data_IF_351728238926
#
_entry.id   IF_351728238926
#
_cell.length_a   1.000
_cell.length_b   1.000
_cell.length_c   1.000
_cell.angle_alpha   90.00
_cell.angle_beta   90.00
_cell.angle_gamma   90.00
#
_symmetry.space_group_name_H-M   'P 1'
#
loop_
_entity.id
_entity.type
_entity.pdbx_description
1 polymer ?
#
# COMPACT_ATOMS: atom_id res chain seq x y z
N UNK A 1 12.16 -10.80 -2.75
CA UNK A 1 11.88 -10.49 -1.31
C UNK A 1 10.36 -10.30 -1.48
N UNK A 2 9.42 -10.96 -0.29
CA UNK A 2 7.98 -11.39 -0.74
C UNK A 2 7.62 -9.84 -0.72
N UNK A 3 6.48 -9.57 -1.78
CA UNK A 3 5.56 -8.31 -1.92
C UNK A 3 4.17 -8.89 -1.46
N UNK A 4 3.69 -7.60 -1.14
CA UNK A 4 2.19 -7.68 -0.19
C UNK A 4 1.43 -6.63 -1.15
N UNK A 5 0.13 -7.30 -1.64
CA UNK A 5 -0.54 -6.18 -2.08
C UNK A 5 -1.88 -6.01 -1.09
N UNK A 6 -1.85 -4.93 -0.90
CA UNK A 6 -2.89 -4.63 0.24
C UNK A 6 -4.25 -3.58 -0.62
N UNK A 7 -5.49 -4.29 -0.85
CA UNK A 7 -6.85 -3.75 -1.20
C UNK A 7 -7.33 -2.79 -0.26
N UNK A 8 -7.48 -1.74 -0.46
CA UNK A 8 -8.11 -0.97 0.69
C UNK A 8 -9.24 -0.03 0.31
N UNK A 9 -10.93 -0.13 0.56
CA UNK A 9 -11.53 0.85 0.37
C UNK A 9 -11.36 1.89 -0.29
N UNK A 10 -12.09 2.67 -1.41
CA UNK A 10 -11.73 3.98 -1.63
C UNK A 10 -12.03 5.03 -1.06
N UNK A 11 -11.79 5.47 0.02
CA UNK A 11 -11.86 6.10 1.43
C UNK A 11 -11.44 7.62 1.08
N UNK A 12 -11.68 8.41 1.70
CA UNK A 12 -11.26 10.06 1.53
C UNK A 12 -9.94 9.50 2.62
N UNK A 13 -9.99 8.97 3.70
CA UNK A 13 -9.28 9.10 5.10
C UNK A 13 -8.09 8.73 4.42
N UNK A 14 -8.10 7.14 3.33
CA UNK A 14 -6.72 6.47 2.79
C UNK A 14 -6.31 6.98 1.68
N UNK A 15 -6.87 8.41 1.08
CA UNK A 15 -6.31 9.18 0.25
C UNK A 15 -5.42 10.32 1.11
N UNK A 16 -6.06 10.91 2.44
CA UNK A 16 -5.59 11.62 3.12
C UNK A 16 -4.39 11.17 3.91
N UNK A 17 -4.55 10.29 4.00
CA UNK A 17 -3.11 8.78 4.45
C UNK A 17 -1.79 8.99 3.44
N UNK A 18 -2.12 8.74 2.17
CA UNK A 18 -1.43 8.33 1.16
C UNK A 18 -0.77 9.80 0.67
N UNK A 19 -1.43 10.93 1.14
CA UNK A 19 -0.81 12.53 0.78
C UNK A 19 -0.11 12.71 2.01
N UNK A 20 -0.26 11.93 3.49
CA UNK A 20 0.70 12.45 4.48
C UNK A 20 1.95 11.87 3.79
N UNK A 21 1.63 10.75 3.54
CA UNK A 21 3.19 9.79 3.29
C UNK A 21 3.79 10.35 2.18
N UNK A 22 3.71 10.84 1.46
CA UNK A 22 3.74 11.49 0.27
C UNK A 22 4.53 12.94 0.78
N UNK A 23 3.91 13.63 1.76
CA UNK A 23 4.18 14.92 2.18
C UNK A 23 5.56 15.16 2.21
N UNK A 24 6.72 13.61 2.67
CA UNK A 24 7.84 14.18 2.96
C UNK A 24 8.82 13.41 1.73
N UNK A 25 9.18 14.88 1.30
CA UNK A 25 9.87 15.15 0.14
C UNK A 25 11.14 14.31 0.35
N UNK A 26 11.54 13.81 1.15
CA UNK A 26 12.71 13.16 1.10
C UNK A 26 12.92 11.78 0.66
N UNK A 27 11.78 11.05 1.39
CA UNK A 27 11.18 10.07 0.46
C UNK A 27 10.48 9.99 -0.67
N UNK A 28 11.02 8.47 -1.53
CA UNK A 28 10.62 8.48 -2.95
C UNK A 28 8.70 8.38 -2.50
N UNK A 29 8.19 8.86 -3.79
CA UNK A 29 6.45 8.85 -2.93
C UNK A 29 5.96 7.31 -3.49
N UNK A 30 4.62 6.94 -2.98
CA UNK A 30 4.15 5.96 -3.01
C UNK A 30 3.13 6.33 -3.86
N UNK A 31 2.61 5.49 -5.09
CA UNK A 31 1.63 5.70 -5.71
C UNK A 31 1.05 4.22 -5.24
N UNK A 32 -0.24 4.45 -5.33
CA UNK A 32 -1.05 3.41 -5.55
C UNK A 32 -1.71 2.64 -6.91
N UNK A 33 -1.35 1.77 -6.84
CA UNK A 33 -1.53 0.61 -8.47
C UNK A 33 -3.13 1.05 -8.77
N UNK A 34 -3.91 1.42 -9.67
CA UNK A 34 -5.15 1.84 -10.35
C UNK A 34 -5.15 2.61 -10.66
N UNK A 35 -6.11 3.34 -11.64
CA UNK A 35 -6.94 4.59 -11.66
C UNK A 35 -7.49 5.30 -10.74
N UNK A 36 -7.58 6.37 -9.89
CA UNK A 36 -8.36 7.07 -9.18
C UNK A 36 -9.71 7.24 -9.83
N UNK A 37 -10.42 6.73 -9.03
CA UNK A 37 -12.01 7.14 -9.82
C UNK A 37 -12.71 6.29 -10.46
N UNK A 38 -12.20 5.06 -11.08
CA UNK A 38 -12.39 4.12 -11.50
C UNK A 38 -12.85 3.17 -10.86
N UNK A 39 -12.27 2.65 -9.50
CA UNK A 39 -12.37 1.78 -8.53
C UNK A 39 -12.76 1.45 -7.27
N UNK A 40 -13.44 0.66 -6.83
CA UNK A 40 -13.81 1.00 -5.34
C UNK A 40 -12.87 -0.03 -4.39
N UNK A 41 -12.02 0.32 -4.60
CA UNK A 41 -10.51 0.06 -4.03
C UNK A 41 -9.44 0.66 -4.73
N UNK A 42 -8.54 0.97 -3.37
CA UNK A 42 -7.49 1.40 -3.91
C UNK A 42 -6.00 0.37 -3.60
N UNK A 43 -5.19 0.20 -4.54
CA UNK A 43 -4.24 -0.91 -4.29
C UNK A 43 -2.95 -0.34 -3.89
N UNK A 44 -2.66 -0.88 -2.50
CA UNK A 44 -1.15 -0.63 -2.38
C UNK A 44 -0.19 -1.64 -2.14
N UNK A 45 0.94 -1.91 -2.99
CA UNK A 45 2.00 -2.71 -3.00
C UNK A 45 2.85 -2.02 -1.70
N UNK A 46 3.03 -3.55 -0.91
CA UNK A 46 3.90 -3.11 0.64
C UNK A 46 4.94 -4.18 0.81
N UNK A 47 5.98 -3.97 1.52
CA UNK A 47 6.97 -4.80 1.98
C UNK A 47 7.11 -5.26 2.72
N UNK A 48 6.15 -4.89 4.15
CA UNK A 48 5.61 -5.77 5.19
C UNK A 48 3.89 -5.34 5.63
N UNK A 49 3.27 -6.42 5.94
CA UNK A 49 2.23 -6.15 6.29
C UNK A 49 1.46 -6.96 7.74
N UNK A 50 1.41 -6.53 8.32
CA UNK A 50 0.87 -6.80 9.89
C UNK A 50 -0.44 -6.18 10.13
N UNK A 51 -1.22 -7.61 10.92
CA UNK A 51 -2.41 -7.09 11.80
C UNK A 51 -2.43 -6.86 13.49
N UNK A 52 -2.91 -6.13 13.82
CA UNK A 52 -2.21 -5.44 15.02
C UNK A 52 -3.62 -6.28 16.15
N UNK A 53 -3.42 -6.56 17.09
CA UNK A 53 -4.35 -6.89 18.00
C UNK A 53 -5.75 -5.72 18.18
N UNK A 54 -5.70 -4.71 17.88
CA UNK A 54 -6.26 -3.56 18.08
C UNK A 54 -7.72 -3.24 16.87
N UNK A 55 -7.63 -4.62 16.17
CA UNK A 55 -8.34 -4.22 14.63
C UNK A 55 -7.77 -3.53 13.42
N UNK A 56 -6.46 -2.99 13.60
CA UNK A 56 -6.00 -2.00 12.45
C UNK A 56 -4.94 -2.86 11.34
N UNK A 57 -4.85 -2.96 10.61
CA UNK A 57 -3.40 -2.95 9.28
C UNK A 57 -2.62 -2.33 9.50
N UNK A 58 -1.26 -2.68 9.99
CA UNK A 58 0.30 -1.88 9.93
C UNK A 58 0.58 -2.29 8.11
N UNK A 59 1.12 -1.63 7.73
CA UNK A 59 1.52 -1.95 6.74
C UNK A 59 2.90 -1.12 5.90
N UNK A 60 3.84 -1.40 5.74
CA UNK A 60 5.17 -0.35 5.07
C UNK A 60 4.60 -0.61 3.54
N UNK A 61 4.58 0.29 2.89
CA UNK A 61 4.44 0.63 1.34
C UNK A 61 5.76 0.55 0.31
N UNK A 62 5.69 0.03 -0.29
CA UNK A 62 6.46 -0.06 -1.69
C UNK A 62 6.78 1.09 -2.42
N UNK A 63 8.04 2.09 -2.52
CA UNK A 63 7.68 3.15 -3.36
C UNK A 63 7.71 2.76 -5.00
N UNK A 64 7.64 3.72 -5.80
CA UNK A 64 7.69 3.81 -7.38
C UNK A 64 8.40 3.29 -7.86
N UNK A 65 9.59 3.73 -7.56
CA UNK A 65 11.24 3.71 -7.74
C UNK A 65 11.86 4.09 -6.66
N UNK A 66 12.54 2.92 -6.14
CA UNK A 66 13.81 3.11 -5.29
C UNK A 66 14.87 2.40 -5.75
N UNK A 67 16.10 3.30 -6.16
CA UNK A 67 17.54 2.40 -6.08
C UNK A 67 17.86 1.01 -4.94
N UNK A 68 18.62 -0.20 -5.14
CA UNK A 68 18.09 -0.36 -3.83
C UNK A 68 19.51 0.20 -2.89
N UNK A 69 18.67 0.29 -1.13
CA UNK A 69 19.45 1.16 -0.40
C UNK A 69 18.94 2.61 -0.19
N UNK A 70 17.12 2.54 -1.03
CA UNK A 70 16.56 3.87 -0.54
C UNK A 70 16.31 3.66 1.43
N UNK A 71 16.05 4.92 1.67
CA UNK A 71 15.84 5.17 3.40
C UNK A 71 14.17 4.37 3.47
N UNK A 72 13.94 3.68 4.44
CA UNK A 72 12.47 2.91 4.69
C UNK A 72 11.65 4.17 4.91
N UNK A 73 10.22 3.70 3.87
CA UNK A 73 9.35 4.43 4.10
C UNK A 73 8.78 4.78 5.24
N UNK A 74 8.24 5.75 5.87
CA UNK A 74 7.21 5.35 7.38
C UNK A 74 6.33 4.70 7.02
N UNK A 75 5.85 3.62 8.17
CA UNK A 75 4.73 2.85 7.75
C UNK A 75 3.28 3.30 8.15
N UNK A 76 2.51 2.78 7.69
CA UNK A 76 1.36 3.16 8.15
C UNK A 76 0.16 2.59 8.56
N UNK A 77 -1.20 2.49 9.33
CA UNK A 77 -2.03 2.03 10.00
C UNK A 77 -3.43 2.24 9.08
N UNK A 78 -4.02 1.49 9.28
CA UNK A 78 -5.39 1.80 8.63
C UNK A 78 -6.43 0.01 9.37
N UNK A 79 -7.32 0.87 9.79
CA UNK A 79 -8.43 -0.06 10.52
C UNK A 79 -8.98 -1.42 9.47
N UNK A 80 -8.87 -2.46 10.03
CA UNK A 80 -9.43 -3.45 8.68
C UNK A 80 -10.42 -3.69 8.48
N UNK A 81 -11.54 -2.51 8.66
CA UNK A 81 -12.74 -2.51 8.32
C UNK A 81 -12.55 -1.82 6.63
N UNK A 82 -11.76 -1.21 6.84
CA UNK A 82 -11.39 -0.70 5.39
C UNK A 82 -10.39 -1.73 4.38
N UNK A 83 -10.00 -2.90 5.01
CA UNK A 83 -9.52 -3.66 4.10
C UNK A 83 -10.29 -4.48 2.90
N UNK A 84 -10.10 -4.70 2.04
CA UNK A 84 -10.78 -5.74 1.17
C UNK A 84 -10.66 -6.89 1.49
N UNK A 85 -8.52 -6.79 0.79
CA UNK A 85 -8.20 -8.54 0.80
C UNK A 85 -6.71 -7.64 0.83
N UNK A 86 -5.78 -8.79 1.20
CA UNK A 86 -4.63 -8.94 0.91
C UNK A 86 -4.08 -9.64 0.23
N UNK A 87 -3.42 -9.69 -0.67
CA UNK A 87 -2.58 -11.17 -1.34
C UNK A 87 -0.78 -10.99 -1.29
N UNK A 88 -0.11 -12.13 -1.05
CA UNK A 88 0.85 -12.48 -0.95
C UNK A 88 1.88 -12.59 -2.22
N UNK A 89 2.93 -11.88 -2.86
CA UNK A 89 3.46 -12.41 -4.05
C UNK A 89 4.59 -12.21 -3.81
N UNK A 90 5.39 -13.62 -4.11
CA UNK A 90 6.79 -13.63 -4.62
C UNK A 90 7.22 -13.17 -5.85
N UNK A 91 7.89 -11.92 -5.64
CA UNK A 91 8.75 -11.28 -6.69
C UNK A 91 7.97 -10.89 -7.84
N UNK A 92 7.14 -10.09 -7.67
CA UNK A 92 6.28 -9.41 -8.92
C UNK A 92 6.16 -9.23 -9.71
N UNK A 93 5.04 -9.47 -10.31
CA UNK A 93 3.86 -8.18 -11.20
C UNK A 93 3.02 -8.07 -10.96
N UNK A 94 2.32 -6.79 -11.13
CA UNK A 94 1.33 -6.53 -10.88
C UNK A 94 0.29 -7.11 -12.11
N UNK A 95 1.05 -7.13 -12.81
CA UNK A 95 0.37 -7.70 -14.14
C UNK A 95 -0.58 -9.51 -13.54
N UNK A 96 -0.08 -10.45 -12.44
CA UNK A 96 -0.99 -11.01 -12.06
C UNK A 96 -2.01 -11.02 -11.24
N UNK A 97 -1.89 -10.12 -10.83
CA UNK A 97 -3.19 -9.19 -10.07
C UNK A 97 -4.49 -8.71 -10.69
N UNK A 98 -4.25 -8.19 -11.78
CA UNK A 98 -5.62 -8.59 -12.99
C UNK A 98 -6.64 -9.76 -12.91
N UNK A 99 -6.40 -10.34 -11.99
CA UNK A 99 -7.01 -11.58 -12.30
C UNK A 99 -7.95 -11.54 -10.74
N UNK A 100 -8.15 -10.59 -9.61
CA UNK A 100 -8.68 -10.79 -9.06
C UNK A 100 -10.33 -9.48 -9.19
#
# INVERSE_FOLDING_TARGET
MTKYFVAVRNDSSIHALLKTLNADRTNPPVLPIGEPGSDEFVLIRCTSVETTAFGLLHFVPEPESSPEGSAPIAAATIPLHLLAWIAEAPDSSAAELRIL
#
